data_IF_155575539294
#
_entry.id   IF_155575539294
#
_cell.length_a   1.000
_cell.length_b   1.000
_cell.length_c   1.000
_cell.angle_alpha   90.00
_cell.angle_beta   90.00
_cell.angle_gamma   90.00
#
_symmetry.space_group_name_H-M   'P 1'
#
loop_
_entity.id
_entity.type
_entity.pdbx_description
1 polymer ?
#
# COMPACT_ATOMS: atom_id res chain seq x y z
N UNK A 1 13.40 -15.84 -6.25
CA UNK A 1 12.94 -15.64 -4.77
C UNK A 1 12.44 -16.87 -4.29
N UNK A 2 12.61 -17.82 -3.78
CA UNK A 2 11.74 -19.03 -2.56
C UNK A 2 10.95 -18.42 -1.82
N UNK A 3 10.04 -19.85 -1.73
CA UNK A 3 9.04 -19.58 -0.56
C UNK A 3 8.65 -18.86 0.22
N UNK A 4 9.81 -19.51 1.48
CA UNK A 4 10.04 -19.02 2.89
C UNK A 4 11.13 -17.35 2.76
N UNK A 5 11.78 -17.29 1.46
CA UNK A 5 12.32 -15.56 1.30
C UNK A 5 11.21 -14.95 1.38
N UNK A 6 9.89 -15.40 0.52
CA UNK A 6 9.08 -14.62 0.16
C UNK A 6 8.27 -14.24 1.83
N UNK A 7 8.00 -15.10 2.34
CA UNK A 7 7.06 -15.19 3.25
C UNK A 7 7.90 -14.32 4.47
N UNK A 8 8.48 -14.34 4.66
CA UNK A 8 9.62 -13.85 5.43
C UNK A 8 9.79 -12.19 5.29
N UNK A 9 9.62 -11.47 4.21
CA UNK A 9 9.91 -10.25 3.69
C UNK A 9 8.44 -9.87 3.18
N UNK A 10 7.52 -10.75 3.40
CA UNK A 10 5.98 -10.22 3.54
C UNK A 10 5.80 -10.14 5.11
N UNK A 11 5.84 -10.71 5.83
CA UNK A 11 5.70 -10.94 7.20
C UNK A 11 6.54 -9.28 7.38
N UNK A 12 7.55 -9.40 7.46
CA UNK A 12 8.20 -8.27 7.95
C UNK A 12 7.77 -6.79 7.65
N UNK A 13 7.17 -6.94 6.31
CA UNK A 13 6.56 -5.58 5.52
C UNK A 13 5.56 -5.33 5.79
N UNK A 14 4.78 -6.07 6.42
CA UNK A 14 3.27 -6.50 6.87
C UNK A 14 3.74 -5.90 8.22
N UNK A 15 4.62 -6.49 9.34
CA UNK A 15 4.69 -5.77 10.72
C UNK A 15 5.20 -4.45 10.86
N UNK A 16 6.09 -4.39 9.62
CA UNK A 16 6.38 -2.99 9.59
C UNK A 16 5.06 -1.88 9.42
N UNK A 17 4.53 -2.35 8.22
CA UNK A 17 3.45 -1.36 7.74
C UNK A 17 2.29 -1.39 9.04
N UNK A 18 1.86 -2.36 9.94
CA UNK A 18 0.81 -1.89 11.08
C UNK A 18 1.64 -1.01 11.81
N UNK A 19 3.00 -0.86 12.26
CA UNK A 19 3.57 -0.38 13.13
C UNK A 19 3.79 1.12 12.90
N UNK A 20 3.60 1.31 11.80
CA UNK A 20 4.27 2.74 11.31
C UNK A 20 2.37 3.26 11.02
N UNK A 21 1.35 2.53 10.70
CA UNK A 21 0.27 2.56 10.35
C UNK A 21 -0.18 3.14 12.11
N UNK A 22 0.15 2.37 13.70
CA UNK A 22 -0.53 2.58 14.27
C UNK A 22 0.05 3.88 14.87
N UNK A 23 1.53 4.43 14.31
CA UNK A 23 2.53 5.02 14.98
C UNK A 23 1.75 6.25 14.50
N UNK A 24 1.22 6.57 13.21
CA UNK A 24 0.51 7.82 12.34
C UNK A 24 -0.85 7.99 12.58
N UNK A 25 -1.58 6.61 13.19
CA UNK A 25 -2.83 6.77 13.49
C UNK A 25 -2.99 7.77 14.88
N UNK A 26 -1.61 7.50 16.03
CA UNK A 26 -1.41 7.83 17.52
C UNK A 26 -1.15 9.79 17.06
N UNK A 27 -0.22 9.65 16.41
CA UNK A 27 -0.05 11.30 15.64
C UNK A 27 -0.83 11.70 15.35
N UNK A 28 -1.94 11.12 14.98
CA UNK A 28 -2.67 12.10 13.82
C UNK A 28 -3.68 12.58 14.86
N UNK A 29 -4.15 11.61 15.70
CA UNK A 29 -4.59 12.55 17.29
C UNK A 29 -4.18 13.49 18.28
N UNK A 30 -3.01 13.83 17.91
CA UNK A 30 -1.73 14.36 19.02
C UNK A 30 -1.63 15.69 18.33
N UNK A 31 -0.89 15.49 16.58
CA UNK A 31 -0.67 17.03 15.77
C UNK A 31 -0.99 17.10 14.81
N UNK A 32 -2.14 16.21 14.08
CA UNK A 32 -2.87 16.67 12.83
C UNK A 32 -1.94 16.60 11.89
N UNK A 33 -0.41 15.95 11.85
CA UNK A 33 0.38 16.20 10.72
C UNK A 33 0.76 14.76 10.29
N UNK A 34 0.74 14.29 8.95
CA UNK A 34 1.30 12.96 8.75
C UNK A 34 2.88 13.70 7.99
N UNK A 35 3.43 12.74 8.49
CA UNK A 35 4.65 13.19 8.58
C UNK A 35 5.39 12.37 7.17
N UNK A 36 5.96 12.63 5.89
CA UNK A 36 6.00 12.39 4.78
C UNK A 36 7.54 12.38 4.44
N UNK A 37 8.20 12.02 4.84
CA UNK A 37 10.08 12.37 4.44
C UNK A 37 10.47 13.13 3.27
N UNK A 38 9.81 12.03 1.98
CA UNK A 38 9.89 13.19 0.58
C UNK A 38 9.66 13.99 0.37
N UNK A 39 8.04 14.52 0.66
CA UNK A 39 7.55 15.55 0.03
C UNK A 39 8.52 16.81 1.14
N UNK A 40 8.70 16.41 2.42
CA UNK A 40 10.04 17.17 3.47
C UNK A 40 10.98 17.28 3.23
N UNK A 41 12.04 16.31 2.19
CA UNK A 41 13.18 16.62 1.66
C UNK A 41 13.09 17.19 0.43
N UNK A 42 11.97 17.01 -0.21
CA UNK A 42 12.18 17.54 -2.11
C UNK A 42 11.20 18.05 -2.31
N UNK A 43 10.17 18.81 -1.64
CA UNK A 43 9.05 19.59 -1.67
C UNK A 43 8.10 18.58 -2.62
N UNK A 44 8.13 17.95 -3.33
CA UNK A 44 7.28 17.36 -3.66
C UNK A 44 6.81 16.39 -3.81
N UNK A 45 5.31 16.13 -3.85
CA UNK A 45 4.58 14.51 -3.89
C UNK A 45 4.98 13.32 -4.52
N UNK A 46 5.16 12.70 -4.13
CA UNK A 46 5.34 11.26 -4.64
C UNK A 46 3.99 10.28 -5.16
N UNK A 47 3.80 9.57 -6.05
CA UNK A 47 2.49 8.75 -5.96
C UNK A 47 1.83 8.06 -4.82
N UNK A 48 2.89 7.85 -3.67
CA UNK A 48 2.02 7.66 -2.48
C UNK A 48 1.47 8.74 -1.22
N UNK A 49 2.28 9.93 -1.78
CA UNK A 49 1.81 11.06 -1.19
C UNK A 49 0.07 10.91 -0.89
N UNK A 50 -0.60 10.99 0.85
CA UNK A 50 -1.23 10.84 1.47
C UNK A 50 -1.73 9.53 1.26
N UNK A 51 -1.44 8.59 0.93
CA UNK A 51 -1.68 6.97 1.11
C UNK A 51 -2.22 6.62 2.74
N UNK A 52 -0.86 6.92 3.13
CA UNK A 52 -1.30 6.74 4.78
C UNK A 52 -2.72 7.39 5.29
N UNK A 53 -2.82 8.81 4.79
CA UNK A 53 -4.13 9.37 5.44
C UNK A 53 -5.58 8.81 4.78
N UNK A 54 -5.22 8.13 3.05
CA UNK A 54 -6.80 8.03 2.31
C UNK A 54 -6.81 6.28 3.56
N UNK A 55 -5.93 5.65 4.01
CA UNK A 55 -6.15 4.18 4.96
C UNK A 55 -6.70 4.85 6.06
N UNK A 56 -6.26 5.89 7.45
CA UNK A 56 -6.56 5.86 8.07
C UNK A 56 -8.25 6.85 7.69
N UNK A 57 -8.51 7.25 7.24
CA UNK A 57 -9.55 7.89 6.79
C UNK A 57 -10.86 6.29 6.36
N UNK A 58 -10.42 5.67 5.51
CA UNK A 58 -11.03 4.17 5.43
C UNK A 58 -11.00 4.06 6.63
N UNK A 59 -10.26 3.26 7.51
CA UNK A 59 -10.43 3.04 9.05
C UNK A 59 -11.43 3.86 9.55
N UNK A 60 -11.87 5.13 9.73
CA UNK A 60 -12.54 6.22 10.22
C UNK A 60 -14.05 6.29 9.48
N UNK A 61 -13.92 5.17 8.23
CA UNK A 61 -15.67 5.26 7.60
C UNK A 61 -15.46 6.43 6.80
N UNK A 62 -14.49 7.20 6.33
CA UNK A 62 -14.61 8.31 5.20
C UNK A 62 -14.10 7.92 4.17
N UNK A 63 -14.71 6.87 3.41
CA UNK A 63 -14.40 6.79 2.10
C UNK A 63 -14.50 7.10 1.06
N UNK A 64 -15.15 8.89 1.13
CA UNK A 64 -15.29 9.93 0.36
C UNK A 64 -13.88 10.27 -0.11
N UNK A 65 -13.64 10.86 1.28
CA UNK A 65 -12.73 11.63 1.71
C UNK A 65 -11.41 11.10 1.13
N UNK A 66 -11.23 9.72 1.37
CA UNK A 66 -9.91 8.43 1.01
C UNK A 66 -10.04 8.28 -0.37
N UNK A 67 -11.02 8.19 -1.21
CA UNK A 67 -10.82 8.03 -2.49
C UNK A 67 -10.28 9.81 -3.12
N UNK A 68 -10.32 10.66 -2.27
CA UNK A 68 -10.08 12.30 -3.09
C UNK A 68 -8.71 12.60 -2.62
N UNK A 69 -8.04 11.73 -1.79
CA UNK A 69 -6.89 12.04 -0.80
C UNK A 69 -6.30 11.32 -1.59
N UNK A 70 -6.68 9.95 -2.06
CA UNK A 70 -5.30 9.26 -2.57
C UNK A 70 -5.81 7.70 -2.89
N UNK A 71 -6.20 7.50 -4.53
CA UNK A 71 -6.70 5.89 -4.15
C UNK A 71 -6.11 4.83 -3.96
N UNK A 72 -4.52 5.08 -3.90
CA UNK A 72 -3.74 4.28 -3.77
C UNK A 72 -3.98 3.42 -2.31
N UNK A 73 -4.57 4.61 -1.17
CA UNK A 73 -4.89 3.93 0.54
C UNK A 73 -5.72 3.07 0.12
N UNK A 74 -7.00 2.73 -0.95
CA UNK A 74 -7.80 1.42 -1.25
C UNK A 74 -6.89 0.58 -0.94
N UNK A 75 -6.25 0.33 -2.51
CA UNK A 75 -5.18 -0.95 -2.47
C UNK A 75 -4.16 -1.37 -0.86
N UNK A 76 -3.88 -0.70 -0.49
CA UNK A 76 -2.98 -0.79 0.56
C UNK A 76 -3.85 -1.30 1.76
N UNK A 77 -5.03 -0.62 1.86
CA UNK A 77 -6.29 -1.19 3.15
C UNK A 77 -6.58 -2.83 2.35
N UNK A 78 -7.06 -3.05 1.33
CA UNK A 78 -7.13 -4.47 1.35
C UNK A 78 -5.81 -5.27 1.18
N UNK A 79 -4.43 -5.14 0.71
CA UNK A 79 -3.51 -5.46 1.03
C UNK A 79 -3.25 -5.83 2.22
N UNK A 80 -3.26 -4.94 3.20
CA UNK A 80 -3.26 -5.27 4.47
C UNK A 80 -4.37 -6.11 5.32
N UNK A 81 -5.26 -6.86 5.00
CA UNK A 81 -5.89 -7.06 5.83
C UNK A 81 -6.22 -8.67 4.73
N UNK A 82 -5.70 -8.56 3.54
CA UNK A 82 -5.89 -9.82 2.71
C UNK A 82 -4.78 -10.61 2.82
N UNK A 83 -3.75 -9.92 2.93
CA UNK A 83 -2.24 -10.45 2.58
C UNK A 83 -1.94 -11.63 4.10
N UNK A 84 -2.09 -10.59 5.49
CA UNK A 84 -1.65 -11.27 6.77
C UNK A 84 -3.02 -13.31 6.86
N UNK A 85 -4.08 -12.59 6.17
CA UNK A 85 -5.40 -13.56 6.33
C UNK A 85 -4.82 -14.83 5.71
N UNK A 86 -4.38 -14.63 4.36
CA UNK A 86 -3.77 -15.32 3.40
C UNK A 86 -2.32 -16.06 3.38
N UNK A 87 -1.19 -15.40 4.10
CA UNK A 87 0.01 -15.73 5.04
C UNK A 87 -0.53 -17.27 5.96
N UNK A 88 -1.64 -16.44 6.65
CA UNK A 88 -1.83 -17.26 7.73
C UNK A 88 -2.05 -18.87 7.24
N UNK A 89 -3.32 -18.48 6.27
CA UNK A 89 -3.67 -19.54 5.68
C UNK A 89 -2.49 -20.54 5.02
N UNK A 90 -1.92 -20.46 4.29
CA UNK A 90 -0.86 -21.09 3.97
C UNK A 90 0.11 -21.64 5.18
N UNK A 91 0.62 -20.77 5.83
CA UNK A 91 1.41 -21.44 7.41
C UNK A 91 0.57 -22.37 7.81
N UNK A 92 -0.96 -22.40 8.30
CA UNK A 92 -2.04 -23.12 9.02
C UNK A 92 -1.54 -24.50 7.97
N UNK A 93 -2.32 -24.57 7.11
CA UNK A 93 -2.57 -25.57 6.09
C UNK A 93 -1.94 -25.90 5.09
N UNK A 94 -0.49 -25.86 5.80
CA UNK A 94 0.85 -26.44 5.00
C UNK A 94 0.66 -26.07 3.48
N UNK A 95 0.30 -25.12 3.17
CA UNK A 95 -0.34 -24.48 1.20
C UNK A 95 0.80 -23.76 0.61
N UNK A 96 1.00 -23.18 -0.39
CA UNK A 96 1.86 -22.93 -1.34
C UNK A 96 0.64 -21.89 -2.11
N UNK A 97 -0.40 -21.42 -1.56
CA UNK A 97 -1.15 -21.03 -2.91
C UNK A 97 -0.60 -19.36 -2.49
N UNK A 98 -0.18 -19.00 -1.92
CA UNK A 98 -0.05 -17.51 -2.17
C UNK A 98 1.06 -17.44 -2.79
N UNK A 99 2.23 -18.31 -2.68
CA UNK A 99 3.35 -18.32 -3.55
C UNK A 99 3.43 -18.61 -5.17
N UNK A 100 2.28 -19.38 -5.16
CA UNK A 100 2.03 -19.54 -6.54
C UNK A 100 1.26 -18.55 -7.35
N UNK A 101 0.25 -17.87 -6.42
CA UNK A 101 -0.23 -16.52 -6.64
C UNK A 101 0.48 -15.29 -7.33
N UNK A 102 1.60 -15.05 -5.95
CA UNK A 102 2.92 -14.07 -6.16
C UNK A 102 3.32 -14.58 -7.59
N UNK A 103 3.68 -15.60 -8.46
CA UNK A 103 3.94 -16.56 -9.23
C UNK A 103 3.83 -16.19 -10.36
N UNK A 104 2.14 -16.10 -10.87
CA UNK A 104 1.37 -16.05 -11.72
C UNK A 104 1.50 -14.11 -11.78
N UNK A 105 1.18 -13.54 -10.40
CA UNK A 105 1.19 -11.78 -10.74
C UNK A 105 2.22 -11.18 -11.10
N UNK A 106 3.28 -11.98 -10.90
CA UNK A 106 4.71 -11.49 -11.38
C UNK A 106 5.28 -11.02 -12.60
N UNK A 107 4.49 -12.79 -13.46
CA UNK A 107 4.51 -12.84 -15.03
C UNK A 107 3.35 -12.47 -15.99
N UNK A 108 2.33 -12.20 -15.20
CA UNK A 108 0.95 -11.79 -15.44
C UNK A 108 1.47 -9.50 -15.83
N UNK A 109 2.45 -9.37 -14.52
CA UNK A 109 2.74 -8.03 -14.63
C UNK A 109 3.73 -7.04 -15.54
N UNK A 110 4.63 -8.57 -15.95
CA UNK A 110 5.18 -8.20 -17.05
C UNK A 110 5.29 -8.01 -19.00
N UNK A 111 3.89 -8.77 -18.47
CA UNK A 111 3.23 -8.55 -20.21
C UNK A 111 2.99 -7.17 -20.04
N UNK A 112 3.58 -6.75 -21.30
CA UNK A 112 4.02 -4.73 -21.81
C UNK A 112 2.13 -4.57 -21.60
N UNK A 113 1.43 -5.10 -22.54
CA UNK A 113 -0.06 -4.71 -22.28
C UNK A 113 -0.69 -4.60 -21.38
N UNK A 114 -0.30 -5.26 -20.13
CA UNK A 114 -0.79 -5.06 -18.73
C UNK A 114 0.28 -4.25 -17.71
N UNK A 115 1.37 -4.21 -18.11
CA UNK A 115 2.88 -2.98 -17.51
C UNK A 115 2.42 -1.64 -17.98
N UNK A 116 1.65 -1.54 -18.86
CA UNK A 116 1.66 0.02 -19.67
C UNK A 116 0.32 0.51 -18.88
N UNK A 117 -0.62 0.23 -18.59
CA UNK A 117 -1.62 1.12 -18.09
C UNK A 117 -1.72 1.05 -16.35
N UNK A 118 -0.82 0.23 -15.94
CA UNK A 118 -0.48 -0.20 -14.47
C UNK A 118 0.45 1.67 -14.13
N UNK A 119 1.64 1.70 -15.39
CA UNK A 119 2.34 2.39 -15.18
C UNK A 119 1.87 4.09 -15.56
N UNK A 120 1.02 4.04 -16.27
CA UNK A 120 -0.14 5.15 -16.75
C UNK A 120 -0.82 5.78 -15.65
N UNK A 121 -1.46 4.46 -15.09
CA UNK A 121 -2.45 4.92 -13.36
C UNK A 121 -1.65 5.26 -12.46
N UNK A 122 -0.69 5.22 -12.28
CA UNK A 122 0.85 5.25 -11.76
C UNK A 122 0.93 7.04 -11.95
N UNK A 123 1.09 6.93 -13.08
CA UNK A 123 1.49 8.44 -13.29
C UNK A 123 0.78 9.36 -13.35
N UNK A 124 -0.45 8.95 -13.89
CA UNK A 124 -1.42 9.66 -13.68
C UNK A 124 -1.89 9.87 -12.09
N UNK A 125 -2.06 9.14 -10.84
CA UNK A 125 -1.85 9.60 -9.40
C UNK A 125 -1.13 10.32 -9.21
N UNK A 126 0.14 9.80 -9.64
CA UNK A 126 1.30 11.55 -8.97
C UNK A 126 0.79 12.73 -9.74
N UNK A 127 0.62 13.08 -11.01
CA UNK A 127 0.14 14.19 -11.37
C UNK A 127 -1.23 14.78 -10.82
N UNK A 128 -2.19 13.85 -10.37
CA UNK A 128 -3.18 14.46 -9.29
C UNK A 128 -2.56 15.04 -7.84
N UNK A 129 -1.40 14.26 -7.57
CA UNK A 129 -1.06 14.55 -6.27
C UNK A 129 -0.33 15.80 -6.27
N UNK A 130 0.21 15.67 -6.95
CA UNK A 130 1.16 17.52 -7.48
C UNK A 130 0.11 18.37 -7.61
N UNK A 131 -0.96 18.22 -8.33
CA UNK A 131 -2.23 19.17 -9.11
C UNK A 131 -2.69 19.33 -7.34
N UNK A 132 -3.01 18.57 -6.35
CA UNK A 132 -3.51 18.84 -5.37
C UNK A 132 -2.81 19.66 -4.07
N UNK A 133 -1.44 19.37 -4.72
CA UNK A 133 -0.26 20.12 -3.55
C UNK A 133 0.19 19.05 -2.30
N UNK A 134 -0.60 17.92 -2.28
CA UNK A 134 -0.53 16.84 -1.22
C UNK A 134 1.18 16.55 -0.43
#
# INVERSE_FOLDING_TARGET
>A
MSRNRLYLVLFLALLLGYVYILISYLDLIHNQHTLCMFKNVTGIACPSCGSTRSVLLIANGDIKSALLINPLGFLISIIMIAMPLWLLHDIIYKKASLYSSYKKAETFIRIKWVAIPLVVLVLANWGWNIYKEL
#
